data_IF_061270735401
#
_entry.id   IF_061270735401
#
_cell.length_a   1.000
_cell.length_b   1.000
_cell.length_c   1.000
_cell.angle_alpha   90.00
_cell.angle_beta   90.00
_cell.angle_gamma   90.00
#
_symmetry.space_group_name_H-M   'P 1'
#
loop_
_entity.id
_entity.type
_entity.pdbx_description
1 polymer ?
#
# COMPACT_ATOMS: atom_id res chain seq x y z
N UNK A 1 29.50 30.35 29.45
CA UNK A 1 30.03 29.62 28.16
C UNK A 1 29.17 29.84 27.03
N UNK A 2 29.59 30.33 26.34
CA UNK A 2 28.86 30.63 25.20
C UNK A 2 28.23 30.02 24.17
N UNK A 3 26.77 29.50 24.04
CA UNK A 3 26.56 28.18 23.34
C UNK A 3 26.70 28.59 21.93
N UNK A 4 27.43 28.42 21.20
CA UNK A 4 27.90 28.50 19.70
C UNK A 4 26.24 27.60 18.87
N UNK A 5 25.93 29.12 18.65
CA UNK A 5 24.24 29.00 18.22
C UNK A 5 24.15 28.11 16.87
N UNK A 6 25.35 27.85 16.21
CA UNK A 6 25.39 26.92 14.91
C UNK A 6 25.14 25.15 15.30
N UNK A 7 25.54 25.22 16.89
CA UNK A 7 25.47 23.94 17.74
C UNK A 7 24.20 23.63 18.09
N UNK A 8 23.02 24.92 18.36
CA UNK A 8 21.91 24.29 18.21
C UNK A 8 21.15 24.30 16.91
N UNK A 9 21.70 24.92 16.30
CA UNK A 9 20.67 24.61 14.66
C UNK A 9 20.70 23.37 14.32
N UNK A 10 21.34 22.11 14.83
CA UNK A 10 21.66 20.82 14.10
C UNK A 10 20.54 20.10 15.05
N UNK A 11 20.20 20.17 16.19
CA UNK A 11 19.20 19.48 17.08
C UNK A 11 17.57 20.14 16.50
N UNK A 12 17.58 21.10 15.92
CA UNK A 12 16.40 21.52 15.87
C UNK A 12 15.81 21.66 14.34
N UNK A 13 17.13 21.75 13.44
CA UNK A 13 16.66 20.83 12.22
C UNK A 13 16.49 19.19 12.14
N UNK A 14 16.77 18.51 12.99
CA UNK A 14 16.74 17.03 13.04
C UNK A 14 15.45 17.20 13.64
N UNK A 15 14.83 17.74 15.14
CA UNK A 15 13.55 17.68 15.39
C UNK A 15 12.56 17.73 13.95
N UNK A 16 12.59 19.15 13.35
CA UNK A 16 12.13 19.85 12.40
C UNK A 16 11.71 18.58 10.74
N UNK A 17 12.55 17.81 10.57
CA UNK A 17 12.50 16.57 9.89
C UNK A 17 11.95 15.59 10.29
N UNK A 18 12.18 15.24 11.63
CA UNK A 18 11.47 13.86 11.65
C UNK A 18 9.20 14.67 12.35
N UNK A 19 9.48 15.78 12.60
CA UNK A 19 8.38 16.10 12.58
C UNK A 19 7.43 16.09 11.83
N UNK A 20 7.94 16.88 10.74
CA UNK A 20 7.19 16.71 8.83
C UNK A 20 7.19 15.34 8.60
N UNK A 21 8.12 14.68 8.85
CA UNK A 21 8.26 12.93 8.27
C UNK A 21 7.20 12.24 8.99
N UNK A 22 6.90 12.52 9.97
CA UNK A 22 5.41 12.37 11.14
C UNK A 22 3.97 12.77 10.37
N UNK A 23 3.82 13.90 10.15
CA UNK A 23 2.83 14.29 10.02
C UNK A 23 2.67 13.94 8.37
N UNK A 24 3.46 14.19 7.32
CA UNK A 24 3.52 13.37 5.92
C UNK A 24 3.23 11.91 6.04
N UNK A 25 3.41 11.18 7.16
CA UNK A 25 3.18 9.68 6.73
C UNK A 25 1.76 9.66 6.86
N UNK A 26 1.61 10.43 8.23
CA UNK A 26 -0.03 10.26 8.90
C UNK A 26 -0.92 10.62 8.02
N UNK A 27 -0.90 11.99 7.08
CA UNK A 27 -1.45 12.19 6.03
C UNK A 27 -1.35 11.10 5.05
N UNK A 28 -0.95 10.50 4.42
CA UNK A 28 -0.88 9.72 3.18
C UNK A 28 -1.68 8.14 4.05
N UNK A 29 -1.64 7.63 4.90
CA UNK A 29 -2.22 6.85 6.05
C UNK A 29 -3.77 6.81 5.72
N UNK A 30 -4.17 8.65 6.16
CA UNK A 30 -5.30 8.71 5.70
C UNK A 30 -5.92 8.85 4.97
N UNK A 31 -5.03 8.84 3.43
CA UNK A 31 -5.52 9.37 2.25
C UNK A 31 -5.84 8.26 1.99
N UNK A 32 -4.51 7.13 2.27
CA UNK A 32 -5.02 5.82 1.63
C UNK A 32 -6.35 5.18 1.99
N UNK A 33 -7.00 5.49 3.61
CA UNK A 33 -7.42 4.74 4.56
C UNK A 33 -9.28 5.32 3.58
N UNK A 34 -8.78 6.47 3.09
CA UNK A 34 -10.44 7.04 2.67
C UNK A 34 -10.48 6.67 1.28
N UNK A 35 -9.35 6.04 0.54
CA UNK A 35 -9.42 5.85 -1.13
C UNK A 35 -9.96 4.56 -1.34
N UNK A 36 -11.42 4.66 -2.15
CA UNK A 36 -12.17 3.38 -2.41
C UNK A 36 -10.92 2.67 -3.43
N UNK A 37 -10.82 0.97 -3.87
CA UNK A 37 -9.76 0.24 -4.61
C UNK A 37 -10.81 -0.32 -5.16
N UNK A 38 -10.92 -0.26 -6.24
CA UNK A 38 -11.34 -1.95 -7.58
C UNK A 38 -10.40 -1.74 -8.78
N UNK A 39 -9.61 -2.70 -8.37
CA UNK A 39 -8.39 -3.20 -9.14
C UNK A 39 -8.26 -4.61 -10.22
N UNK A 40 -8.79 -4.72 -11.28
CA UNK A 40 -8.34 -6.28 -11.74
C UNK A 40 -7.15 -6.41 -12.23
N UNK A 41 -6.48 -7.34 -11.91
CA UNK A 41 -5.00 -7.58 -12.46
C UNK A 41 -5.23 -8.38 -13.60
N UNK A 42 -4.19 -7.72 -14.40
CA UNK A 42 -3.80 -8.25 -15.69
C UNK A 42 -2.75 -9.29 -15.83
N UNK A 43 -1.38 -8.19 -15.18
CA UNK A 43 -0.49 -9.02 -14.46
C UNK A 43 -0.05 -8.86 -13.43
N UNK A 44 1.14 -9.83 -12.84
CA UNK A 44 1.38 -10.05 -11.73
C UNK A 44 2.97 -10.03 -11.89
N UNK A 45 3.84 -9.14 -11.56
CA UNK A 45 5.30 -9.37 -11.41
C UNK A 45 5.84 -9.37 -10.30
N UNK A 46 6.71 -10.44 -10.27
CA UNK A 46 7.53 -11.00 -8.64
C UNK A 46 8.84 -10.57 -8.39
N UNK A 47 9.13 -9.78 -7.28
CA UNK A 47 10.62 -9.06 -7.16
C UNK A 47 11.37 -10.44 -6.78
N UNK A 48 12.70 -10.30 -6.70
CA UNK A 48 13.72 -11.35 -6.15
C UNK A 48 13.31 -11.55 -4.96
N UNK A 49 13.03 -10.22 -3.88
CA UNK A 49 12.03 -10.37 -2.39
C UNK A 49 10.93 -11.11 -2.50
N UNK A 50 10.16 -11.93 -3.20
CA UNK A 50 9.22 -12.60 -3.48
C UNK A 50 7.75 -11.50 -3.06
N UNK A 51 7.79 -10.47 -3.80
CA UNK A 51 6.98 -9.80 -3.48
C UNK A 51 6.51 -8.95 -4.59
N UNK A 52 4.83 -9.25 -4.88
CA UNK A 52 4.14 -9.24 -5.96
C UNK A 52 3.53 -7.61 -6.31
N UNK A 53 3.89 -7.05 -7.45
CA UNK A 53 3.40 -5.88 -8.07
C UNK A 53 2.63 -6.18 -9.38
N UNK A 54 1.22 -5.43 -9.06
CA UNK A 54 -0.18 -6.18 -10.01
C UNK A 54 -0.27 -4.79 -10.70
N UNK A 55 -0.93 -5.04 -12.20
CA UNK A 55 -0.95 -3.96 -13.29
C UNK A 55 -2.19 -4.34 -13.85
N UNK A 56 -2.61 -3.17 -14.32
CA UNK A 56 -4.26 -3.38 -14.67
C UNK A 56 -4.28 -3.74 -16.42
N UNK A 57 -5.11 -3.75 -17.01
CA UNK A 57 -4.58 -3.54 -18.63
C UNK A 57 -4.14 -2.55 -19.52
N UNK A 58 -4.19 -1.63 -18.90
CA UNK A 58 -3.57 -0.42 -19.59
C UNK A 58 -1.94 -0.59 -19.05
N UNK A 59 -1.86 -1.37 -18.64
CA UNK A 59 0.10 -1.03 -17.34
C UNK A 59 -0.01 -0.61 -16.19
N UNK A 60 -1.23 0.37 -16.00
CA UNK A 60 -1.07 0.92 -14.52
C UNK A 60 -0.60 -0.08 -13.32
N UNK A 61 0.54 0.54 -12.43
CA UNK A 61 0.30 -0.60 -11.03
C UNK A 61 -0.49 -0.28 -10.34
N UNK A 62 -0.85 -0.62 -9.45
CA UNK A 62 -1.49 -0.79 -8.43
C UNK A 62 -0.80 -0.31 -7.18
N UNK A 63 -1.24 1.31 -6.64
CA UNK A 63 -0.32 2.45 -6.10
C UNK A 63 -0.75 2.18 -4.70
N UNK A 64 -0.38 1.08 -3.50
CA UNK A 64 -0.98 0.93 -2.02
C UNK A 64 0.07 0.32 -1.80
N UNK A 65 0.04 1.40 -0.56
CA UNK A 65 1.36 1.62 0.36
C UNK A 65 1.40 0.47 2.04
N UNK A 66 0.44 0.45 2.31
CA UNK A 66 0.24 0.12 3.87
C UNK A 66 -0.42 -1.40 3.53
N UNK A 67 0.16 -2.36 2.56
CA UNK A 67 -0.05 -3.57 2.51
C UNK A 67 0.88 -4.10 1.45
N UNK A 68 1.71 -5.27 2.04
CA UNK A 68 2.53 -6.30 1.18
C UNK A 68 1.92 -7.38 0.63
N UNK A 69 2.06 -7.51 -0.68
CA UNK A 69 1.90 -8.57 -1.11
C UNK A 69 3.06 -9.74 -1.51
N UNK A 70 2.64 -10.85 -0.76
CA UNK A 70 3.89 -11.91 -1.38
C UNK A 70 3.40 -13.01 -2.38
N UNK A 71 3.97 -13.31 -3.34
CA UNK A 71 4.49 -14.93 -4.03
C UNK A 71 3.38 -15.56 -3.22
N UNK A 72 3.44 -16.26 -2.01
CA UNK A 72 2.94 -17.38 -1.64
C UNK A 72 1.46 -16.97 -1.51
N UNK A 73 1.05 -15.86 -1.47
CA UNK A 73 -0.47 -15.40 -1.20
C UNK A 73 -1.06 -16.20 -2.52
N UNK A 74 -0.33 -16.38 -3.77
CA UNK A 74 -1.07 -16.86 -4.76
C UNK A 74 -1.87 -16.13 -5.77
N UNK A 75 -2.01 -14.81 -5.19
CA UNK A 75 -2.79 -13.95 -6.32
C UNK A 75 -2.10 -13.88 -7.78
N UNK A 76 -2.90 -14.08 -8.49
CA UNK A 76 -3.06 -14.34 -10.42
C UNK A 76 -3.97 -13.22 -10.82
N UNK A 77 -3.30 -13.69 -12.00
CA UNK A 77 -4.23 -12.11 -13.29
C UNK A 77 -6.05 -12.75 -13.02
N UNK A 78 -6.42 -11.99 -13.41
CA UNK A 78 -8.01 -11.96 -13.69
C UNK A 78 -8.37 -12.01 -11.86
N UNK A 79 -7.72 -12.02 -11.00
CA UNK A 79 -8.07 -11.74 -9.50
C UNK A 79 -8.69 -10.20 -9.74
N UNK A 80 -9.69 -9.69 -8.63
CA UNK A 80 -9.84 -8.46 -8.33
C UNK A 80 -9.56 -8.15 -6.88
N UNK A 81 -8.59 -7.05 -6.75
CA UNK A 81 -8.38 -6.57 -5.59
C UNK A 81 -9.56 -5.19 -5.50
N UNK A 82 -9.86 -5.12 -4.14
CA UNK A 82 -11.13 -4.40 -3.58
C UNK A 82 -10.55 -3.62 -2.03
N UNK A 83 -10.86 -2.83 -1.58
CA UNK A 83 -11.49 -2.08 -0.86
C UNK A 83 -12.79 -0.85 -0.72
N UNK A 84 -13.04 -0.98 0.40
CA UNK A 84 -14.41 0.26 0.73
C UNK A 84 -13.43 1.35 1.13
N UNK A 85 -14.37 2.62 0.55
CA UNK A 85 -13.93 3.55 1.17
C UNK A 85 -13.94 3.40 2.77
N UNK A 86 -13.04 4.56 3.71
CA UNK A 86 -12.93 3.78 5.39
C UNK A 86 -12.96 2.72 5.83
N UNK A 87 -12.68 1.77 4.78
CA UNK A 87 -11.71 0.66 5.28
C UNK A 87 -10.80 0.16 5.60
N UNK A 88 -10.19 -0.40 6.44
CA UNK A 88 -8.53 -1.35 6.43
C UNK A 88 -8.54 -2.58 6.14
N UNK A 89 -9.83 -3.06 5.43
CA UNK A 89 -9.88 -4.45 4.77
C UNK A 89 -9.40 -4.10 3.35
N UNK A 90 -8.72 -5.02 2.74
CA UNK A 90 -8.57 -5.27 1.45
C UNK A 90 -8.79 -6.62 0.99
N UNK A 91 -9.67 -6.46 0.12
CA UNK A 91 -10.35 -8.59 -0.44
C UNK A 91 -9.44 -8.70 -1.96
N UNK A 92 -9.25 -9.33 -1.67
CA UNK A 92 -9.07 -10.26 -2.79
C UNK A 92 -10.15 -11.17 -3.97
N UNK A 93 -10.79 -10.66 -4.77
CA UNK A 93 -11.55 -11.73 -5.59
C UNK A 93 -11.06 -12.30 -6.49
N UNK A 94 -11.36 -13.80 -6.22
CA UNK A 94 -10.91 -14.74 -7.48
C UNK A 94 -12.59 -15.31 -8.23
N UNK A 95 -12.62 -15.46 -9.47
CA UNK A 95 -13.46 -16.38 -10.45
C UNK A 95 -13.99 -17.42 -9.71
N UNK A 96 -14.96 -18.18 -10.01
CA UNK A 96 -15.05 -19.45 -9.86
C UNK A 96 -15.32 -20.28 -11.13
N UNK A 97 -15.54 -21.30 -11.15
CA UNK A 97 -16.29 -21.99 -12.92
C UNK A 97 -17.10 -21.56 -13.14
N UNK A 98 -18.34 -21.09 -12.34
CA UNK A 98 -19.17 -20.18 -12.81
C UNK A 98 -18.99 -19.06 -13.14
N UNK A 99 -18.48 -18.31 -13.10
CA UNK A 99 -18.27 -16.96 -13.45
C UNK A 99 -18.25 -15.71 -11.90
N UNK A 100 -18.65 -16.34 -11.05
CA UNK A 100 -19.07 -15.75 -9.92
C UNK A 100 -18.09 -15.61 -8.62
N UNK A 101 -17.42 -14.15 -8.18
CA UNK A 101 -16.87 -13.95 -7.68
C UNK A 101 -16.97 -14.57 -5.75
N UNK A 102 -15.93 -14.76 -5.71
CA UNK A 102 -15.83 -15.43 -4.06
C UNK A 102 -14.80 -14.49 -3.34
N UNK A 103 -14.49 -14.77 -2.39
CA UNK A 103 -13.30 -13.65 -1.62
C UNK A 103 -12.51 -15.30 -1.80
N UNK A 104 -11.24 -14.50 -2.06
CA UNK A 104 -10.43 -15.51 -2.19
C UNK A 104 -9.01 -15.02 -0.72
N UNK A 105 -8.66 -13.98 -0.53
CA UNK A 105 -7.78 -13.33 0.30
C UNK A 105 -8.15 -12.43 0.96
N UNK A 106 -8.22 -12.02 2.58
CA UNK A 106 -8.78 -10.98 3.50
C UNK A 106 -7.20 -10.57 3.88
N UNK A 107 -6.92 -9.47 3.57
CA UNK A 107 -5.49 -8.62 4.15
C UNK A 107 -5.76 -7.83 5.06
N UNK A 108 -4.79 -7.41 6.38
CA UNK A 108 -4.93 -6.04 6.98
C UNK A 108 -3.80 -5.29 6.51
N UNK A 109 -3.76 -4.33 6.70
CA UNK A 109 -2.42 -3.18 6.71
C UNK A 109 -1.25 -3.86 7.88
N UNK A 110 0.06 -3.74 6.85
CA UNK A 110 1.02 -4.33 8.08
C UNK A 110 1.84 -2.85 9.21
#
# INVERSE_FOLDING_TARGET
MKINKKLLFIPIFLISVLTISYFAHSYYLKKEFKQKINFLIAKVKVSPALRCSFYDRKGNQLNINTYTFYEFQNIISNDSIAKNENSSKLKIYRKDKNGKYYVYLELKPD
#
